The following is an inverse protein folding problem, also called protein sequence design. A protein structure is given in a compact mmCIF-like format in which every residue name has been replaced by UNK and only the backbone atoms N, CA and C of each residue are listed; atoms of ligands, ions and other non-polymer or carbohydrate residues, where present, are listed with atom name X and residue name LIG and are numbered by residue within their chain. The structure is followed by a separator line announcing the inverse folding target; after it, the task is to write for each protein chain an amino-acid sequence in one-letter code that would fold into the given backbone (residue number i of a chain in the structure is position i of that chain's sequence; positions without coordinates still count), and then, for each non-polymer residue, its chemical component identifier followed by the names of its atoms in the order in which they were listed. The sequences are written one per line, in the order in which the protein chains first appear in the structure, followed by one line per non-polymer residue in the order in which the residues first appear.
data_IF_663642379515
#
_entry.id   IF_663642379515
#
_cell.length_a   1.000
_cell.length_b   1.000
_cell.length_c   1.000
_cell.angle_alpha   90.00
_cell.angle_beta   90.00
_cell.angle_gamma   90.00
#
_symmetry.space_group_name_H-M   'P 1'
#
loop_
_entity.id
_entity.type
_entity.pdbx_description
1 polymer ?
#
# COMPACT_ATOMS: atom_id res chain seq x y z
N UNK A 1 21.92 6.80 9.27
CA UNK A 1 21.55 7.99 8.46
C UNK A 1 21.03 7.01 7.39
N UNK A 2 19.70 7.45 6.92
CA UNK A 2 18.72 6.46 6.02
C UNK A 2 19.90 6.25 4.60
N UNK A 3 20.46 5.40 4.41
CA UNK A 3 20.78 4.75 2.64
C UNK A 3 20.41 4.75 1.55
N UNK A 4 19.79 6.25 0.79
CA UNK A 4 19.32 6.05 -0.31
C UNK A 4 19.32 4.75 -1.56
N UNK A 5 20.61 4.57 -1.36
CA UNK A 5 20.81 3.44 -2.29
C UNK A 5 20.31 2.27 -2.56
N UNK A 6 19.97 1.95 -0.43
CA UNK A 6 19.48 0.82 0.16
C UNK A 6 17.89 0.68 -0.02
N UNK A 7 17.92 1.85 0.48
CA UNK A 7 16.07 1.81 0.28
C UNK A 7 15.40 1.85 -0.52
N UNK A 8 16.30 2.29 -2.16
CA UNK A 8 15.89 2.21 -3.84
C UNK A 8 15.66 0.76 -4.00
N UNK A 9 16.96 0.10 -3.59
CA UNK A 9 16.82 -1.44 -3.88
C UNK A 9 16.11 -2.48 -3.11
N UNK A 10 15.87 -1.46 -1.91
CA UNK A 10 14.71 -2.39 -1.28
C UNK A 10 13.25 -2.09 -1.91
N UNK A 11 12.80 -1.25 -1.94
CA UNK A 11 11.73 0.05 -2.60
C UNK A 11 11.43 -0.72 -4.06
N UNK A 12 12.49 -1.50 -4.94
CA UNK A 12 12.60 -1.98 -6.08
C UNK A 12 11.90 -3.68 -5.68
N UNK A 13 13.02 -4.01 -4.88
CA UNK A 13 12.50 -5.75 -4.47
C UNK A 13 11.00 -5.88 -4.30
N UNK A 14 10.41 -4.84 -3.44
CA UNK A 14 9.15 -4.88 -2.80
C UNK A 14 7.90 -4.64 -4.14
N UNK A 15 8.20 -3.58 -4.58
CA UNK A 15 7.37 -3.45 -5.88
C UNK A 15 7.41 -4.25 -6.99
N UNK A 16 8.58 -4.98 -7.46
CA UNK A 16 8.85 -5.79 -8.69
C UNK A 16 7.88 -7.49 -8.09
N UNK A 17 8.31 -7.62 -6.75
CA UNK A 17 7.53 -9.16 -6.35
C UNK A 17 5.70 -8.76 -6.03
N UNK A 18 5.52 -10.12 -6.60
CA UNK A 18 3.81 -10.42 -6.67
C UNK A 18 3.03 -10.06 -5.30
N UNK A 19 2.16 -9.47 -5.32
CA UNK A 19 1.08 -9.83 -4.12
C UNK A 19 0.09 -9.33 -4.05
N UNK A 20 -0.68 -9.47 -4.80
CA UNK A 20 -2.53 -9.11 -5.28
C UNK A 20 -2.87 -9.70 -4.08
N UNK A 21 -4.46 -9.20 -3.89
CA UNK A 21 -4.86 -9.39 -2.10
C UNK A 21 -5.51 -10.85 -2.46
N UNK A 22 -5.21 -12.03 -1.57
CA UNK A 22 -5.31 -12.95 -1.34
C UNK A 22 -4.45 -13.91 -1.88
N UNK A 23 -3.47 -13.23 -2.35
CA UNK A 23 -2.10 -13.99 -2.99
C UNK A 23 -0.59 -13.09 -2.49
N UNK A 24 -0.77 -12.87 -1.23
CA UNK A 24 0.22 -12.00 -0.82
C UNK A 24 2.04 -12.93 -0.02
N UNK A 25 1.85 -13.87 -0.74
CA UNK A 25 2.63 -14.81 0.29
C UNK A 25 3.64 -14.88 -0.52
N UNK A 26 4.31 -14.56 -1.96
CA UNK A 26 5.25 -14.14 -2.37
C UNK A 26 6.15 -13.26 -1.75
N UNK A 27 4.99 -11.72 -1.84
CA UNK A 27 5.78 -10.52 -0.88
C UNK A 27 6.13 -10.71 0.40
N UNK A 28 4.70 -11.59 0.91
CA UNK A 28 5.53 -11.94 2.55
C UNK A 28 6.54 -12.88 3.10
N UNK A 29 7.11 -13.69 2.24
CA UNK A 29 8.07 -14.41 2.68
C UNK A 29 9.67 -13.11 2.09
N UNK A 30 9.50 -12.36 1.52
CA UNK A 30 10.39 -11.52 1.30
C UNK A 30 10.69 -10.73 2.39
N UNK A 31 9.57 -10.30 3.21
CA UNK A 31 9.18 -8.99 3.91
C UNK A 31 9.64 -9.57 5.30
N UNK A 32 9.26 -11.29 5.69
CA UNK A 32 10.10 -12.21 6.73
C UNK A 32 11.40 -12.25 6.41
N UNK A 33 11.99 -12.07 5.17
CA UNK A 33 13.79 -12.41 5.06
C UNK A 33 14.12 -10.99 5.69
N UNK A 34 13.43 -9.79 5.42
CA UNK A 34 14.18 -8.49 5.72
C UNK A 34 13.71 -8.22 7.12
N UNK A 35 12.74 -8.67 7.76
CA UNK A 35 12.34 -8.64 8.72
C UNK A 35 12.66 -9.02 10.17
N UNK A 36 12.60 -10.33 9.59
CA UNK A 36 12.94 -11.69 11.23
C UNK A 36 14.84 -11.21 11.47
N UNK A 37 15.69 -10.86 11.04
CA UNK A 37 16.84 -10.49 11.75
C UNK A 37 16.86 -9.23 12.34
N UNK A 38 15.85 -8.32 12.34
CA UNK A 38 15.38 -7.05 12.60
C UNK A 38 14.37 -6.91 13.80
N UNK A 39 13.71 -7.95 13.97
CA UNK A 39 12.66 -7.70 15.04
C UNK A 39 13.44 -9.07 16.03
N UNK A 40 13.32 -8.48 17.68
CA UNK A 40 12.71 -9.44 19.04
C UNK A 40 11.76 -11.04 18.44
N UNK A 41 11.07 -10.92 17.93
CA UNK A 41 9.62 -11.68 17.36
C UNK A 41 8.95 -11.32 16.16
N UNK A 42 8.51 -12.48 15.13
CA UNK A 42 7.53 -12.42 14.46
C UNK A 42 6.38 -13.33 14.88
N UNK A 43 5.20 -12.44 14.79
CA UNK A 43 3.55 -12.91 14.76
C UNK A 43 3.29 -13.14 13.59
N UNK A 44 1.97 -13.61 13.59
CA UNK A 44 1.13 -13.82 12.14
C UNK A 44 -0.44 -14.25 12.50
N UNK A 45 -0.83 -13.42 12.00
CA UNK A 45 -2.80 -13.48 11.54
C UNK A 45 -2.85 -14.74 11.09
N UNK A 46 -4.18 -15.55 10.70
CA UNK A 46 -4.64 -16.78 9.99
C UNK A 46 -4.82 -16.14 8.63
N UNK A 47 -4.75 -14.84 7.86
CA UNK A 47 -5.42 -14.49 6.78
C UNK A 47 -4.12 -14.35 6.11
N UNK A 48 -2.99 -13.99 7.04
CA UNK A 48 -1.03 -13.65 6.36
C UNK A 48 -0.72 -12.73 6.16
N UNK A 49 -1.31 -11.79 7.50
CA UNK A 49 -1.01 -10.34 7.96
C UNK A 49 0.73 -11.01 8.66
N UNK A 50 1.58 -10.05 9.04
CA UNK A 50 3.25 -10.58 9.34
C UNK A 50 3.13 -9.02 10.66
N UNK A 51 3.30 -9.95 11.69
CA UNK A 51 3.91 -8.41 13.16
C UNK A 51 5.23 -8.38 13.55
N UNK A 52 6.24 -7.60 12.85
CA UNK A 52 7.13 -7.77 13.32
C UNK A 52 7.42 -7.03 14.95
N UNK A 53 8.08 -7.29 15.82
CA UNK A 53 8.22 -6.54 16.87
C UNK A 53 9.72 -6.23 17.55
N UNK A 54 9.53 -5.11 17.73
CA UNK A 54 10.90 -4.94 19.04
C UNK A 54 10.24 -4.14 20.46
N UNK A 55 11.26 -4.88 20.88
CA UNK A 55 10.78 -4.47 22.81
C UNK A 55 11.62 -3.14 23.25
N UNK A 56 10.43 -2.29 23.30
CA UNK A 56 10.58 -0.99 23.80
C UNK A 56 11.06 -0.45 25.66
N UNK A 57 11.15 0.01 26.07
CA UNK A 57 11.76 0.58 27.43
C UNK A 57 10.47 0.12 28.03
N UNK A 58 9.48 0.97 27.41
CA UNK A 58 7.99 0.61 28.44
C UNK A 58 6.95 -0.45 27.96
N UNK A 59 6.96 -2.05 28.41
CA UNK A 59 6.51 -2.63 27.69
C UNK A 59 5.43 -2.90 26.86
N UNK A 60 4.15 -2.09 28.32
CA UNK A 60 3.10 -1.96 28.08
C UNK A 60 2.73 -1.19 27.18
N UNK A 61 3.32 0.00 26.91
CA UNK A 61 3.12 0.90 25.82
C UNK A 61 3.33 -0.17 24.66
N UNK A 62 1.73 0.16 23.95
CA UNK A 62 2.37 -1.24 22.50
C UNK A 62 1.85 0.14 21.02
N UNK A 63 2.67 0.48 20.01
CA UNK A 63 2.29 1.04 19.13
C UNK A 63 2.64 0.34 18.21
N UNK A 64 1.39 0.11 17.19
CA UNK A 64 1.35 -0.08 15.48
C UNK A 64 1.56 0.57 14.93
N UNK A 65 2.86 0.51 13.85
CA UNK A 65 2.90 0.93 12.67
C UNK A 65 2.00 -0.02 11.59
N UNK A 66 1.37 -0.02 10.75
CA UNK A 66 0.69 -0.82 9.62
C UNK A 66 1.07 -0.25 8.59
N UNK A 67 1.01 -1.02 7.42
CA UNK A 67 1.32 -0.99 6.11
C UNK A 67 0.83 -2.27 5.56
N UNK A 68 0.00 -1.99 4.20
CA UNK A 68 -0.49 -3.47 3.50
C UNK A 68 0.66 -4.06 2.07
N UNK A 69 0.53 -5.63 2.71
CA UNK A 69 0.96 -5.80 1.41
C UNK A 69 0.30 -6.10 0.47
N UNK A 70 -1.08 -6.18 0.21
CA UNK A 70 -2.23 -6.44 -1.09
C UNK A 70 -1.80 -5.53 -1.61
N UNK A 71 -1.48 -5.71 -3.23
CA UNK A 71 -1.38 -4.42 -4.77
C UNK A 71 -2.93 -5.31 -5.37
N UNK A 72 -3.26 -3.52 -6.03
CA UNK A 72 -4.62 -4.15 -6.70
C UNK A 72 -3.90 -5.51 -8.13
N UNK A 73 -4.73 -5.83 -8.16
CA UNK A 73 -4.94 -7.33 -9.71
C UNK A 73 -6.01 -7.84 -9.68
N UNK A 74 -5.99 -8.72 -10.45
CA UNK A 74 -7.00 -9.30 -11.33
C UNK A 74 -7.38 -10.59 -10.69
N UNK A 75 -8.20 -11.17 -11.08
CA UNK A 75 -8.03 -12.75 -10.89
C UNK A 75 -8.88 -13.56 -11.93
N UNK A 76 -8.45 -14.75 -12.84
CA UNK A 76 -9.59 -15.16 -13.69
C UNK A 76 -10.84 -15.94 -13.40
N UNK A 77 -11.75 -15.89 -14.46
CA UNK A 77 -12.37 -16.52 -14.04
C UNK A 77 -13.00 -16.97 -15.31
N UNK A 78 -12.87 -17.29 -16.37
CA UNK A 78 -13.27 -18.44 -17.05
C UNK A 78 -12.54 -18.36 -18.29
N UNK A 79 -11.93 -19.20 -19.15
CA UNK A 79 -11.55 -19.47 -20.09
C UNK A 79 -12.34 -19.74 -21.49
N UNK A 80 -12.42 -18.78 -22.63
CA UNK A 80 -13.37 -19.09 -23.82
C UNK A 80 -12.93 -20.24 -24.62
N UNK A 81 -13.69 -20.36 -25.69
CA UNK A 81 -13.26 -21.57 -26.34
C UNK A 81 -11.84 -21.46 -27.48
N UNK A 82 -11.83 -20.37 -27.57
CA UNK A 82 -10.86 -19.73 -28.68
C UNK A 82 -9.87 -19.60 -27.98
N UNK A 83 -9.78 -19.65 -26.15
CA UNK A 83 -8.44 -19.51 -25.64
C UNK A 83 -8.03 -18.17 -24.81
N UNK A 84 -8.75 -17.29 -24.77
CA UNK A 84 -8.88 -16.01 -24.44
C UNK A 84 -9.56 -16.51 -22.64
N UNK A 85 -9.26 -15.62 -21.71
CA UNK A 85 -9.03 -15.17 -20.38
C UNK A 85 -9.88 -14.29 -19.73
N UNK A 86 -11.24 -14.41 -19.46
CA UNK A 86 -11.91 -13.16 -18.62
C UNK A 86 -11.57 -13.40 -17.42
N UNK A 87 -11.44 -12.40 -16.54
CA UNK A 87 -11.17 -11.66 -15.38
C UNK A 87 -12.28 -10.77 -14.41
N UNK A 88 -11.90 -10.74 -13.03
CA UNK A 88 -12.46 -9.71 -12.16
C UNK A 88 -11.45 -9.16 -11.86
N UNK A 89 -11.86 -7.59 -11.04
CA UNK A 89 -11.14 -7.05 -9.85
C UNK A 89 -10.33 -8.00 -9.19
N UNK A 90 -9.33 -7.33 -8.78
CA UNK A 90 -9.02 -7.54 -7.10
C UNK A 90 -8.58 -6.10 -6.69
N UNK A 91 -9.02 -5.32 -6.15
CA UNK A 91 -9.42 -4.01 -5.60
C UNK A 91 -9.86 -2.85 -6.33
N UNK A 92 -9.58 -1.29 -6.17
CA UNK A 92 -10.23 -0.77 -7.17
C UNK A 92 -9.39 -0.56 -8.43
N UNK A 93 -9.93 -0.41 -9.92
CA UNK A 93 -9.26 -0.21 -11.06
C UNK A 93 -10.36 1.03 -11.34
N UNK A 94 -9.56 1.40 -12.36
CA UNK A 94 -10.23 2.39 -13.74
C UNK A 94 -10.13 1.55 -14.39
N UNK A 95 -11.19 0.88 -15.26
CA UNK A 95 -11.15 -0.20 -16.12
C UNK A 95 -10.45 0.23 -17.29
N UNK A 96 -10.26 1.41 -18.13
CA UNK A 96 -9.56 2.50 -19.42
C UNK A 96 -8.20 1.80 -18.69
N UNK A 97 -7.71 1.96 -17.75
CA UNK A 97 -6.09 1.66 -17.61
C UNK A 97 -5.63 0.65 -17.94
N UNK A 98 -6.36 -0.25 -17.67
CA UNK A 98 -5.88 -2.26 -18.08
C UNK A 98 -6.09 -2.11 -19.19
N UNK A 99 -6.49 -1.78 -20.06
CA UNK A 99 -6.53 -1.65 -21.95
C UNK A 99 -4.96 -1.97 -22.40
N UNK A 100 -4.63 -2.86 -22.82
CA UNK A 100 -3.22 -3.01 -23.79
C UNK A 100 -1.77 -3.21 -22.69
N UNK A 101 -2.03 -3.30 -21.42
CA UNK A 101 -1.27 -3.73 -20.72
C UNK A 101 -0.86 -5.27 -20.30
N UNK A 102 0.21 -5.18 -20.00
CA UNK A 102 1.03 -6.46 -19.88
C UNK A 102 1.05 -7.00 -18.43
N UNK A 103 0.37 -8.31 -18.61
CA UNK A 103 0.34 -9.03 -16.85
C UNK A 103 1.10 -10.72 -16.96
N UNK A 104 0.96 -10.86 -15.54
CA UNK A 104 0.90 -11.97 -15.31
C UNK A 104 0.42 -13.16 -14.76
N UNK A 105 -0.48 -14.24 -15.02
CA UNK A 105 -1.11 -15.37 -14.57
C UNK A 105 -0.21 -16.16 -13.59
N UNK A 106 -0.35 -16.20 -12.50
CA UNK A 106 0.15 -17.37 -11.39
C UNK A 106 -0.78 -18.22 -11.47
N UNK A 107 0.18 -19.47 -11.60
CA UNK A 107 -0.95 -20.67 -11.05
C UNK A 107 0.42 -21.63 -10.43
N UNK A 108 -0.28 -22.57 -10.11
CA UNK A 108 0.48 -23.74 -9.13
C UNK A 108 1.73 -23.97 -9.36
N UNK A 109 2.17 -24.02 -10.98
CA UNK A 109 4.03 -24.11 -11.48
C UNK A 109 4.45 -23.47 -11.90
N UNK A 110 4.19 -21.90 -12.58
CA UNK A 110 4.41 -21.38 -13.46
C UNK A 110 4.37 -19.83 -13.64
N UNK A 111 4.61 -18.79 -14.00
CA UNK A 111 3.92 -18.15 -14.09
C UNK A 111 3.96 -17.64 -15.86
N UNK A 112 2.74 -17.32 -16.29
CA UNK A 112 2.31 -17.38 -17.59
C UNK A 112 2.22 -15.44 -17.87
N UNK A 113 2.81 -15.11 -19.28
CA UNK A 113 2.62 -13.94 -19.70
C UNK A 113 1.59 -13.78 -20.38
N UNK A 114 0.65 -12.34 -20.50
CA UNK A 114 -0.33 -12.27 -21.02
C UNK A 114 -0.21 -11.01 -21.29
N UNK A 115 -1.31 -10.48 -22.21
CA UNK A 115 -1.88 -8.67 -22.55
C UNK A 115 -3.10 -8.99 -22.47
N UNK A 116 -3.50 -7.64 -21.51
CA UNK A 116 -5.03 -7.20 -21.53
C UNK A 116 -5.01 -6.94 -23.04
N UNK A 117 -6.34 -7.58 -23.89
CA UNK A 117 -7.00 -7.16 -25.11
C UNK A 117 -8.28 -6.41 -25.03
N UNK A 118 -8.54 -5.78 -25.84
CA UNK A 118 -10.09 -5.79 -26.09
C UNK A 118 -10.47 -6.02 -27.79
N UNK A 119 -11.83 -5.74 -28.21
CA UNK A 119 -11.98 -5.95 -29.58
C UNK A 119 -11.77 -4.13 -30.39
N UNK A 120 -11.24 -4.82 -31.32
CA UNK A 120 -9.99 -3.59 -32.26
C UNK A 120 -10.99 -2.52 -32.67
N UNK A 121 -10.73 -1.23 -32.23
CA UNK A 121 -11.43 -0.10 -32.88
C UNK A 121 -12.10 0.01 -34.21
N UNK A 122 -10.89 -0.42 -35.23
CA UNK A 122 -11.51 -0.33 -36.42
C UNK A 122 -12.45 -1.13 -36.96
N UNK A 123 -13.00 -2.44 -35.91
CA UNK A 123 -14.47 -2.94 -36.03
C UNK A 123 -15.46 -2.50 -34.94
N UNK A 124 -15.22 -1.59 -34.22
CA UNK A 124 -16.35 -0.60 -33.32
C UNK A 124 -17.35 -0.47 -34.93
N UNK A 125 -18.45 -0.13 -34.10
CA UNK A 125 -19.18 0.36 -34.62
C UNK A 125 -19.42 2.21 -34.06
N UNK A 126 -20.32 3.05 -34.48
CA UNK A 126 -19.56 4.40 -34.13
C UNK A 126 -20.30 4.59 -32.13
N UNK A 127 -21.17 3.77 -32.55
CA UNK A 127 -21.81 3.99 -30.79
C UNK A 127 -20.96 2.92 -29.75
N UNK A 128 -20.23 1.59 -30.42
CA UNK A 128 -19.38 1.13 -29.05
C UNK A 128 -18.17 2.21 -29.18
N UNK A 129 -17.73 3.32 -30.21
CA UNK A 129 -16.89 3.80 -29.73
C UNK A 129 -16.86 4.54 -28.72
N UNK A 130 -18.16 5.32 -28.01
CA UNK A 130 -18.53 6.30 -27.55
C UNK A 130 -18.53 5.83 -26.10
N UNK A 131 -18.78 4.28 -25.95
CA UNK A 131 -18.70 4.11 -24.53
C UNK A 131 -17.50 3.84 -24.20
N UNK A 132 -17.74 4.18 -22.82
CA UNK A 132 -16.16 3.78 -21.90
C UNK A 132 -16.07 2.22 -22.08
N UNK A 133 -14.30 1.84 -22.07
CA UNK A 133 -13.81 0.54 -21.90
C UNK A 133 -14.34 0.18 -20.16
N UNK A 134 -15.07 -1.09 -20.04
CA UNK A 134 -15.30 -1.79 -19.09
C UNK A 134 -15.22 -2.96 -19.11
N UNK A 135 -14.75 -3.31 -18.17
CA UNK A 135 -13.82 -4.82 -17.80
C UNK A 135 -14.62 -6.15 -18.47
N UNK A 136 -15.84 -5.85 -18.36
CA UNK A 136 -16.54 -6.71 -19.40
C UNK A 136 -16.09 -7.28 -21.24
N UNK A 137 -16.01 -5.90 -21.66
CA UNK A 137 -15.12 -6.16 -23.00
C UNK A 137 -13.92 -6.22 -22.95
N UNK A 138 -13.04 -6.30 -21.96
CA UNK A 138 -11.45 -6.85 -22.17
C UNK A 138 -11.03 -8.13 -21.64
N UNK A 139 -10.05 -8.97 -21.83
CA UNK A 139 -10.07 -10.65 -21.86
C UNK A 139 -8.42 -10.06 -21.73
N UNK A 140 -7.77 -11.14 -21.45
CA UNK A 140 -6.21 -11.65 -21.09
C UNK A 140 -6.03 -12.67 -22.66
N UNK A 141 -5.27 -12.48 -23.27
CA UNK A 141 -4.21 -13.17 -24.56
C UNK A 141 -3.04 -13.63 -23.97
N UNK A 142 -2.87 -14.41 -24.56
CA UNK A 142 -1.50 -15.35 -23.92
C UNK A 142 -1.51 -16.41 -25.50
N UNK A 143 -1.52 -15.94 -26.49
CA UNK A 143 -1.57 -16.18 -27.81
C UNK A 143 -2.24 -17.90 -27.82
N UNK A 144 -2.81 -18.45 -27.59
CA UNK A 144 -3.28 -19.38 -27.08
C UNK A 144 -4.43 -19.90 -28.24
N UNK A 145 -5.02 -20.85 -28.98
CA UNK A 145 -5.97 -20.91 -29.54
C UNK A 145 -6.91 -21.65 -29.68
N UNK A 146 -7.06 -22.21 -28.42
CA UNK A 146 -8.13 -23.04 -27.85
C UNK A 146 -8.03 -22.99 -26.05
N UNK A 147 -9.34 -23.13 -25.82
CA UNK A 147 -9.36 -23.69 -24.06
C UNK A 147 -8.40 -24.64 -23.91
N UNK A 148 -8.21 -25.77 -24.39
CA UNK A 148 -7.62 -26.72 -23.73
C UNK A 148 -5.70 -25.96 -23.75
N UNK A 149 -5.30 -25.46 -24.79
CA UNK A 149 -4.50 -24.93 -24.26
C UNK A 149 -3.64 -23.99 -23.49
N UNK A 150 -4.81 -23.57 -23.31
CA UNK A 150 -4.85 -22.33 -21.59
C UNK A 150 -4.67 -23.34 -20.64
N UNK A 151 -5.94 -24.34 -20.82
CA UNK A 151 -5.63 -25.27 -19.32
C UNK A 151 -4.46 -25.97 -19.62
N UNK A 152 -3.69 -26.23 -20.47
CA UNK A 152 -2.59 -27.12 -20.38
C UNK A 152 -1.55 -26.47 -19.99
N UNK A 153 -1.73 -25.25 -20.12
CA UNK A 153 -0.76 -24.16 -19.45
C UNK A 153 -0.60 -24.12 -17.65
N UNK A 154 -1.62 -25.00 -17.14
CA UNK A 154 -2.53 -25.10 -16.18
C UNK A 154 -3.49 -24.04 -15.36
N UNK A 155 -3.74 -23.31 -16.44
CA UNK A 155 -4.41 -21.65 -15.56
C UNK A 155 -5.92 -22.02 -15.29
N UNK A 156 -6.61 -21.45 -14.69
CA UNK A 156 -7.62 -22.23 -13.61
C UNK A 156 -8.18 -21.45 -13.49
N UNK A 157 -9.57 -20.92 -13.11
CA UNK A 157 -10.61 -20.58 -12.34
C UNK A 157 -9.91 -19.81 -10.99
N UNK A 158 -9.76 -18.68 -10.37
CA UNK A 158 -9.59 -18.22 -9.12
C UNK A 158 -7.81 -18.43 -9.80
N UNK A 159 -7.17 -17.95 -10.46
CA UNK A 159 -5.35 -18.07 -10.71
C UNK A 159 -5.46 -16.24 -10.14
N UNK A 160 -4.77 -16.11 -9.48
CA UNK A 160 -4.48 -14.45 -9.45
C UNK A 160 -3.77 -13.73 -10.52
N UNK A 161 -3.92 -13.18 -11.48
CA UNK A 161 -3.54 -12.14 -12.21
C UNK A 161 -2.30 -10.29 -11.73
N UNK A 162 -1.09 -10.54 -12.30
CA UNK A 162 -0.83 -9.38 -11.47
C UNK A 162 -0.11 -8.45 -12.81
N UNK A 163 -0.22 -7.43 -12.49
CA UNK A 163 0.05 -6.33 -13.29
C UNK A 163 1.72 -6.73 -13.30
N UNK A 164 2.33 -6.48 -14.86
CA UNK A 164 4.00 -6.73 -14.95
C UNK A 164 4.51 -5.56 -15.32
N UNK A 165 4.96 -4.74 -14.46
CA UNK A 165 5.94 -3.36 -14.49
C UNK A 165 7.32 -3.53 -13.55
N UNK A 166 8.48 -3.01 -14.60
CA UNK A 166 9.56 -2.63 -13.47
C UNK A 166 9.96 -1.26 -12.78
N UNK A 167 10.80 -1.78 -11.48
CA UNK A 167 10.94 -0.53 -11.15
C UNK A 167 12.16 0.10 -11.45
N UNK A 168 12.08 1.45 -11.57
CA UNK A 168 12.77 2.60 -12.02
C UNK A 168 13.28 3.51 -11.66
N UNK A 169 14.42 4.46 -11.30
CA UNK A 169 14.62 5.94 -11.10
C UNK A 169 14.12 6.32 -12.37
N UNK A 170 13.54 7.86 -12.32
CA UNK A 170 13.53 8.46 -12.98
C UNK A 170 14.38 9.47 -13.03
N UNK A 171 14.96 9.32 -14.62
CA UNK A 171 15.78 10.55 -14.94
C UNK A 171 16.67 12.08 -14.18
N UNK A 172 15.45 12.58 -13.18
CA UNK A 172 16.06 13.30 -12.64
C UNK A 172 16.20 12.97 -11.22
N UNK A 173 16.80 11.57 -11.13
CA UNK A 173 17.36 10.85 -9.26
C UNK A 173 16.55 11.12 -8.51
N UNK A 174 15.53 12.06 -8.09
CA UNK A 174 14.63 11.96 -7.47
C UNK A 174 13.05 11.50 -6.95
N UNK A 175 12.81 11.23 -8.16
CA UNK A 175 11.23 10.47 -8.32
C UNK A 175 11.91 9.05 -8.94
N UNK A 176 10.94 7.87 -8.43
CA UNK A 176 11.05 6.82 -8.84
C UNK A 176 9.60 6.09 -9.53
N UNK A 177 9.70 5.15 -10.32
CA UNK A 177 8.01 4.76 -10.61
C UNK A 177 8.40 2.80 -10.56
N UNK A 178 7.14 2.57 -10.88
CA UNK A 178 6.76 1.00 -10.36
C UNK A 178 5.83 0.60 -10.04
N UNK A 179 5.41 -0.19 -10.10
CA UNK A 179 3.89 -0.94 -9.67
C UNK A 179 3.94 -1.35 -8.11
N UNK A 180 2.56 -1.58 -7.62
CA UNK A 180 2.21 -1.33 -6.00
C UNK A 180 2.74 -0.38 -5.32
N UNK A 181 3.13 0.44 -5.56
CA UNK A 181 4.22 1.74 -4.95
C UNK A 181 3.00 1.74 -3.69
N UNK A 182 1.68 2.14 -3.89
CA UNK A 182 0.77 1.24 -2.80
C UNK A 182 0.46 -0.04 -2.76
N UNK A 183 0.21 -0.53 -1.80
CA UNK A 183 1.11 0.46 -0.39
C UNK A 183 3.23 -0.45 0.07
N UNK A 184 3.52 -0.94 -1.28
CA UNK A 184 5.14 -1.11 -1.23
C UNK A 184 5.86 0.39 -0.42
N UNK A 185 5.37 0.92 -0.55
CA UNK A 185 6.52 1.96 0.55
C UNK A 185 6.17 1.87 1.47
N UNK A 186 5.03 2.19 2.37
CA UNK A 186 4.35 1.45 3.83
C UNK A 186 5.51 0.30 4.27
N UNK A 187 5.52 -0.74 3.31
CA UNK A 187 6.35 -1.72 3.45
C UNK A 187 7.89 -1.59 3.79
N UNK A 188 7.82 -0.64 3.19
CA UNK A 188 9.81 -0.43 2.61
C UNK A 188 9.98 0.26 4.29
N UNK A 189 9.03 1.49 4.22
CA UNK A 189 9.50 2.23 5.58
C UNK A 189 9.17 1.20 6.43
N UNK A 190 8.36 0.46 7.26
CA UNK A 190 8.53 -0.47 8.29
C UNK A 190 9.81 -1.17 8.32
N UNK A 191 10.25 -1.54 6.86
CA UNK A 191 11.84 -2.66 7.43
C UNK A 191 12.86 -1.45 7.73
N UNK A 192 12.87 -0.18 6.90
CA UNK A 192 13.63 1.10 7.36
C UNK A 192 13.45 1.42 8.73
N UNK A 193 12.06 1.56 9.29
CA UNK A 193 12.25 1.77 10.75
C UNK A 193 13.03 0.65 11.96
N UNK A 194 12.35 -0.67 11.31
CA UNK A 194 12.82 -1.74 12.52
C UNK A 194 14.88 -1.60 11.92
N UNK A 195 15.08 -1.51 11.30
CA UNK A 195 16.40 -1.11 11.25
C UNK A 195 17.18 -0.34 11.63
N UNK A 196 16.63 1.19 11.84
CA UNK A 196 17.05 2.76 12.75
C UNK A 196 16.51 1.61 14.57
N UNK A 197 15.75 0.92 14.49
CA UNK A 197 15.45 0.91 15.73
C UNK A 197 16.18 -0.39 16.60
N UNK A 198 16.83 -1.24 15.64
CA UNK A 198 17.68 -2.48 16.05
C UNK A 198 19.06 -1.80 17.12
N UNK A 199 19.64 -0.90 16.49
CA UNK A 199 20.58 -0.35 17.22
C UNK A 199 20.00 1.16 18.14
N UNK A 200 19.04 1.02 18.43
CA UNK A 200 18.67 2.51 18.86
C UNK A 200 17.29 2.19 20.04
N UNK A 201 17.40 2.58 21.22
CA UNK A 201 16.37 2.06 22.05
C UNK A 201 15.22 3.24 21.82
N UNK A 202 14.07 2.36 22.00
CA UNK A 202 12.64 3.40 21.56
C UNK A 202 11.73 3.14 22.66
N UNK A 203 11.16 4.24 23.38
CA UNK A 203 10.44 3.98 24.80
C UNK A 203 8.97 3.31 24.58
N UNK A 204 7.98 2.90 23.82
CA UNK A 204 7.37 2.24 23.81
C UNK A 204 7.69 0.72 22.89
N UNK A 205 7.42 -0.13 23.23
CA UNK A 205 7.10 -1.29 22.19
C UNK A 205 6.45 -1.21 20.84
N UNK A 206 7.56 -1.48 20.00
CA UNK A 206 7.06 -1.61 18.29
C UNK A 206 6.39 -2.72 17.60
N UNK A 207 5.70 -2.75 17.19
CA UNK A 207 5.18 -3.54 15.96
C UNK A 207 4.97 -3.03 14.75
N UNK A 208 5.76 -3.37 13.67
CA UNK A 208 5.29 -3.50 12.45
C UNK A 208 4.31 -4.41 11.46
N UNK A 209 3.45 -4.19 11.40
CA UNK A 209 2.50 -5.14 10.86
C UNK A 209 2.08 -4.88 9.19
N UNK A 210 2.82 -5.93 8.38
CA UNK A 210 2.19 -6.11 6.74
C UNK A 210 1.19 -6.19 6.84
N UNK A 211 0.00 -6.06 6.56
CA UNK A 211 -1.23 -6.40 6.83
C UNK A 211 -1.77 -6.42 5.61
N UNK A 212 -2.40 -7.82 5.05
CA UNK A 212 -2.64 -8.33 3.79
C UNK A 212 -4.48 -7.82 3.09
N UNK A 213 -5.12 -7.88 2.19
CA UNK A 213 -6.24 -7.83 1.62
C UNK A 213 -6.84 -5.68 2.33
N UNK A 214 -5.70 -5.13 2.01
CA UNK A 214 -6.36 -3.80 2.01
C UNK A 214 -7.61 -3.60 1.34
N UNK A 215 -7.02 -3.85 0.19
CA UNK A 215 -7.59 -3.41 -1.24
C UNK A 215 -9.17 -4.06 -1.63
N UNK A 216 -9.64 -5.20 -0.95
CA UNK A 216 -10.48 -5.62 -1.19
C UNK A 216 -11.37 -5.65 0.08
N UNK A 217 -11.07 -4.44 1.15
CA UNK A 217 -11.81 -3.98 2.16
C UNK A 217 -11.51 -3.98 3.52
N UNK A 218 -9.94 -3.75 3.95
CA UNK A 218 -9.57 -3.75 5.05
C UNK A 218 -9.23 -4.27 5.81
N UNK A 219 -9.19 -5.89 5.37
CA UNK A 219 -9.08 -7.39 5.97
C UNK A 219 -8.22 -7.22 7.44
N UNK A 220 -7.17 -7.36 6.66
CA UNK A 220 -5.85 -7.97 7.53
C UNK A 220 -5.49 -6.99 8.41
N UNK A 221 -6.18 -5.94 8.06
CA UNK A 221 -5.61 -4.76 9.79
C UNK A 221 -6.90 -5.38 10.66
N UNK A 222 -7.93 -5.15 10.77
CA UNK A 222 -9.09 -6.21 11.62
C UNK A 222 -8.77 -7.39 12.50
N UNK A 223 -7.95 -8.32 11.70
CA UNK A 223 -7.59 -9.36 12.45
C UNK A 223 -6.04 -9.09 13.31
N UNK A 224 -5.56 -8.17 12.56
CA UNK A 224 -3.85 -7.80 12.89
C UNK A 224 -3.86 -7.22 14.46
N UNK A 225 -5.02 -6.45 14.58
CA UNK A 225 -5.08 -5.89 16.00
C UNK A 225 -5.63 -6.45 16.67
N UNK A 226 -6.26 -7.81 16.89
CA UNK A 226 -6.41 -8.71 18.03
C UNK A 226 -4.84 -9.84 17.96
N UNK A 227 -4.26 -9.70 17.55
CA UNK A 227 -2.70 -10.29 17.57
C UNK A 227 -1.82 -9.17 18.47
N UNK A 228 -1.80 -8.28 17.70
CA UNK A 228 -1.03 -6.94 18.29
C UNK A 228 -1.68 -6.00 20.11
N UNK A 229 -2.89 -6.24 19.56
CA UNK A 229 -3.42 -4.81 20.90
C UNK A 229 -2.63 -3.67 21.29
N UNK A 230 -2.88 -2.81 20.03
CA UNK A 230 -2.17 -1.47 20.26
C UNK A 230 -3.14 -0.78 21.13
N UNK A 231 -1.78 0.51 21.96
CA UNK A 231 -2.87 1.47 22.54
C UNK A 231 -2.74 2.58 21.20
N UNK A 232 -2.02 2.89 20.81
CA UNK A 232 -1.53 3.75 19.57
C UNK A 232 -1.38 3.09 17.93
N UNK A 233 -1.88 3.99 17.15
CA UNK A 233 -1.39 3.08 15.54
C UNK A 233 -0.89 4.33 14.71
N UNK A 234 0.10 4.09 14.07
CA UNK A 234 0.65 5.36 13.08
C UNK A 234 0.42 4.01 11.56
N UNK A 235 -0.78 4.88 10.16
CA UNK A 235 -0.88 4.00 9.46
C UNK A 235 0.01 4.37 8.10
N UNK A 236 1.08 3.54 8.04
CA UNK A 236 1.69 4.33 6.72
C UNK A 236 1.04 3.74 5.45
N UNK A 237 0.90 5.02 4.43
CA UNK A 237 -0.08 4.31 3.17
C UNK A 237 0.51 5.73 1.93
N UNK A 238 0.10 5.23 0.88
CA UNK A 238 -0.06 6.44 -0.21
C UNK A 238 -1.15 7.25 -0.30
N UNK A 239 -0.67 8.66 -0.79
CA UNK A 239 -2.14 9.08 -0.91
C UNK A 239 -1.83 9.89 -2.11
N UNK A 240 -3.11 10.17 -3.35
CA UNK A 240 -3.47 10.61 -3.83
C UNK A 240 -2.70 11.97 -4.29
N UNK A 241 -1.69 11.87 -5.17
CA UNK A 241 -0.92 13.36 -5.57
C UNK A 241 -1.81 13.94 -6.60
N UNK A 242 -2.24 15.37 -6.25
CA UNK A 242 -3.31 15.98 -7.55
C UNK A 242 -2.17 17.11 -8.52
N UNK A 243 -1.05 16.97 -8.45
CA UNK A 243 -0.41 17.99 -9.06
C UNK A 243 -0.34 17.69 -10.25
N UNK A 244 -0.96 16.53 -11.23
CA UNK A 244 -1.28 16.26 -12.52
C UNK A 244 -1.87 17.48 -13.19
N UNK A 245 -2.06 17.67 -14.82
CA UNK A 245 -2.70 18.88 -15.36
C UNK A 245 -3.54 18.28 -15.27
N UNK A 246 -4.96 19.45 -15.67
CA UNK A 246 -6.06 19.33 -15.63
C UNK A 246 -6.91 18.87 -14.10
N UNK A 247 -6.38 19.04 -13.06
CA UNK A 247 -6.51 19.25 -11.66
C UNK A 247 -6.97 20.78 -11.29
N UNK A 248 -8.22 20.93 -11.13
CA UNK A 248 -8.58 22.87 -10.33
C UNK A 248 -8.90 22.21 -9.23
N UNK A 249 -8.34 23.77 -8.48
CA UNK A 249 -8.60 24.10 -6.96
C UNK A 249 -9.74 23.27 -6.25
N UNK A 250 -10.78 23.29 -7.21
CA UNK A 250 -12.26 22.93 -6.85
C UNK A 250 -12.68 21.53 -7.66
N UNK A 251 -11.66 20.67 -7.79
CA UNK A 251 -11.96 19.23 -8.31
C UNK A 251 -11.63 18.55 -6.94
N UNK A 252 -10.64 19.16 -5.79
CA UNK A 252 -10.42 18.26 -5.11
C UNK A 252 -10.54 18.92 -4.00
N UNK A 253 -10.51 17.85 -2.40
CA UNK A 253 -11.16 18.94 -1.05
C UNK A 253 -9.54 19.48 -0.62
N UNK A 254 -8.39 18.74 -0.94
CA UNK A 254 -7.00 19.31 -0.57
C UNK A 254 -6.07 19.09 -1.71
N UNK A 255 -5.26 19.51 -1.81
CA UNK A 255 -3.91 19.43 -2.67
C UNK A 255 -2.70 18.46 -2.05
N UNK A 256 -2.41 17.63 -2.76
CA UNK A 256 -0.94 17.06 -2.18
C UNK A 256 -0.31 17.13 -3.83
N UNK A 257 0.95 17.10 -3.35
CA UNK A 257 2.04 17.30 -4.49
C UNK A 257 3.58 16.00 -4.48
N UNK A 258 3.87 15.62 -5.24
CA UNK A 258 5.32 15.39 -4.75
C UNK A 258 5.91 16.29 -4.71
N UNK A 259 7.27 15.77 -3.71
CA UNK A 259 8.10 16.82 -3.45
C UNK A 259 8.31 17.57 -2.81
N UNK A 260 6.83 18.06 -1.93
CA UNK A 260 6.54 18.81 -0.75
C UNK A 260 6.37 18.12 0.50
N UNK A 261 6.65 16.87 0.91
CA UNK A 261 7.13 15.93 2.14
C UNK A 261 5.75 15.17 2.36
N UNK A 262 5.61 13.99 3.16
CA UNK A 262 4.54 13.77 3.60
C UNK A 262 3.44 14.42 3.69
N UNK A 263 2.14 13.39 3.82
CA UNK A 263 1.18 13.68 4.16
C UNK A 263 0.39 13.42 5.41
N UNK A 264 -0.10 13.88 6.21
CA UNK A 264 -0.79 13.69 7.19
C UNK A 264 -2.61 13.97 6.91
N UNK A 265 -2.98 12.71 6.97
CA UNK A 265 -4.64 12.75 6.93
C UNK A 265 -5.57 13.01 7.91
N UNK A 266 -6.07 14.19 8.21
CA UNK A 266 -6.66 15.20 8.80
C UNK A 266 -9.02 14.49 8.87
N UNK A 267 -8.60 13.83 7.55
CA UNK A 267 -9.87 13.03 7.38
C UNK A 267 -9.95 11.85 5.92
N UNK A 268 -10.32 10.70 6.36
CA UNK A 268 -10.30 9.96 5.14
C UNK A 268 -12.15 9.39 5.07
N UNK A 269 -13.23 8.64 4.17
CA UNK A 269 -13.65 7.99 4.73
C UNK A 269 -14.60 6.76 6.05
N UNK A 270 -13.11 6.41 5.93
CA UNK A 270 -13.36 5.37 6.94
C UNK A 270 -12.63 5.86 8.33
N UNK A 271 -12.02 7.37 8.27
CA UNK A 271 -11.51 7.85 9.56
C UNK A 271 -11.83 9.03 9.98
N UNK A 272 -11.99 9.64 10.80
CA UNK A 272 -11.48 10.89 11.75
C UNK A 272 -10.57 10.84 12.31
N UNK A 273 -9.12 11.14 12.39
CA UNK A 273 -8.19 10.93 12.95
C UNK A 273 -8.02 11.21 14.42
N UNK A 274 -7.97 10.47 15.89
CA UNK A 274 -7.95 11.14 16.80
C UNK A 274 -7.21 12.77 17.02
N UNK A 275 -7.87 13.61 17.06
CA UNK A 275 -7.43 15.61 17.04
C UNK A 275 -6.13 15.51 18.23
N UNK A 276 -6.28 15.16 19.03
CA UNK A 276 -4.86 15.51 20.25
C UNK A 276 -3.70 14.67 19.81
N UNK A 277 -4.09 13.60 19.15
CA UNK A 277 -2.69 12.74 18.53
C UNK A 277 -2.30 13.33 16.95
N UNK A 278 -3.75 13.79 16.61
CA UNK A 278 -2.69 14.51 14.64
C UNK A 278 -2.22 15.74 15.18
N UNK A 279 -2.38 16.60 16.34
CA UNK A 279 -2.01 17.79 16.53
C UNK A 279 -0.53 17.38 17.13
N UNK A 280 -0.43 16.42 17.65
CA UNK A 280 0.67 16.19 18.52
C UNK A 280 1.83 15.54 17.09
N UNK A 281 1.27 14.88 16.29
CA UNK A 281 2.27 14.74 14.71
C UNK A 281 2.66 15.82 14.22
N UNK A 282 1.61 16.98 13.72
CA UNK A 282 2.05 18.26 13.23
C UNK A 282 2.74 18.63 14.23
N UNK A 283 2.88 19.10 15.42
CA UNK A 283 3.80 19.60 16.01
C UNK A 283 4.79 19.10 16.25
N UNK A 284 5.17 17.62 16.17
CA UNK A 284 6.38 16.98 16.15
C UNK A 284 7.41 17.06 14.69
N UNK A 285 6.39 16.99 13.69
CA UNK A 285 6.99 17.73 12.35
C UNK A 285 7.70 18.84 12.22
N UNK A 286 6.77 19.58 12.76
CA UNK A 286 7.42 21.41 13.07
C UNK A 286 8.68 21.76 13.85
N UNK A 287 8.57 20.84 14.86
CA UNK A 287 9.86 20.61 15.97
C UNK A 287 10.90 20.54 15.58
N UNK A 288 11.18 19.45 14.60
CA UNK A 288 12.08 18.56 13.42
C UNK A 288 11.92 19.11 11.89
N UNK A 289 11.80 20.21 11.85
CA UNK A 289 11.82 20.95 10.67
C UNK A 289 11.22 20.24 9.57
N UNK A 290 10.37 19.20 9.69
CA UNK A 290 9.96 18.14 8.62
C UNK A 290 8.78 18.59 7.52
N UNK A 291 9.00 19.00 6.43
CA UNK A 291 7.93 19.24 5.40
C UNK A 291 6.84 18.32 5.41
N UNK A 292 5.53 18.90 5.47
CA UNK A 292 4.93 17.73 5.52
C UNK A 292 3.49 18.78 4.90
N UNK A 293 2.20 17.97 3.90
CA UNK A 293 1.05 18.26 3.73
C UNK A 293 -0.08 17.91 4.55
N UNK A 294 -1.23 18.12 3.59
CA UNK A 294 -2.69 17.90 4.74
C UNK A 294 -3.38 17.47 3.68
N UNK A 295 -4.31 15.99 4.08
CA UNK A 295 -5.13 15.64 3.54
C UNK A 295 -6.21 15.50 3.77
N UNK A 296 -7.40 15.91 3.06
CA UNK A 296 -8.72 15.53 3.63
C UNK A 296 -9.55 14.67 1.92
N UNK A 297 -9.38 13.06 2.18
CA UNK A 297 -9.74 12.64 1.17
C UNK A 297 -11.09 11.81 1.41
N UNK A 298 -12.03 12.33 1.17
CA UNK A 298 -13.89 11.83 0.73
C UNK A 298 -14.00 10.63 0.32
N UNK A 299 -13.25 10.37 -0.86
CA UNK A 299 -12.93 8.96 -1.24
C UNK A 299 -12.09 7.78 -0.90
N UNK A 300 -12.03 6.70 -0.31
CA UNK A 300 -10.63 6.31 0.21
C UNK A 300 -11.06 6.03 1.83
N UNK A 301 -10.24 4.47 1.85
CA UNK A 301 -10.00 4.14 3.47
C UNK A 301 -8.63 3.57 3.71
N UNK A 302 -8.19 3.27 4.53
CA UNK A 302 -6.57 3.17 4.98
C UNK A 302 -6.77 2.21 6.00
N UNK A 303 -6.07 1.25 6.39
CA UNK A 303 -6.20 0.08 7.03
C UNK A 303 -6.52 0.62 8.56
N UNK A 304 -6.19 2.40 8.98
CA UNK A 304 -7.09 2.98 9.90
C UNK A 304 -8.33 3.02 10.35
N UNK A 305 -9.23 2.82 9.25
CA UNK A 305 -10.79 2.13 9.13
C UNK A 305 -11.00 1.37 9.95
N UNK A 306 -10.05 0.59 10.15
CA UNK A 306 -10.58 -1.12 11.50
C UNK A 306 -9.72 -0.82 12.43
N UNK A 307 -8.54 -0.34 12.12
CA UNK A 307 -7.42 -0.45 13.42
C UNK A 307 -8.05 0.49 14.48
N UNK A 308 -8.79 1.83 14.11
CA UNK A 308 -9.18 2.59 15.15
C UNK A 308 -10.60 2.38 15.88
N UNK A 309 -11.39 1.38 15.52
CA UNK A 309 -12.31 0.66 16.40
C UNK A 309 -12.03 -0.23 16.97
N UNK A 310 -10.61 -0.86 17.52
CA UNK A 310 -10.98 -2.24 18.13
C UNK A 310 -11.03 -1.57 19.70
N UNK A 311 -12.16 -2.63 20.34
CA UNK A 311 -12.13 -2.70 21.42
C UNK A 311 -12.40 -1.58 22.28
N UNK A 312 -11.78 -0.08 22.88
CA UNK A 312 -12.20 0.65 23.73
C UNK A 312 -12.09 1.83 22.64
N UNK A 313 -11.19 1.67 21.36
CA UNK A 313 -10.87 2.90 20.33
C UNK A 313 -9.50 2.70 20.37
N UNK A 314 -8.81 2.45 19.42
CA UNK A 314 -7.15 3.04 19.58
C UNK A 314 -7.22 4.39 18.58
N UNK A 315 -6.51 4.71 19.65
CA UNK A 315 -5.65 6.82 18.46
C UNK A 315 -4.94 6.27 17.48
N UNK A 316 -5.40 6.84 16.60
CA UNK A 316 -4.68 6.14 15.15
C UNK A 316 -5.02 7.79 14.24
N UNK A 317 -3.59 7.36 13.62
CA UNK A 317 -3.64 8.20 12.42
C UNK A 317 -2.52 7.91 11.39
N UNK A 318 -2.75 8.29 9.92
CA UNK A 318 -2.47 8.01 8.86
C UNK A 318 -1.16 8.97 7.94
N UNK A 319 -0.18 8.76 7.71
CA UNK A 319 0.84 9.30 7.13
C UNK A 319 1.03 8.88 5.82
N UNK A 320 0.61 9.65 5.01
CA UNK A 320 0.73 9.32 3.64
C UNK A 320 2.29 9.22 3.00
N UNK A 321 2.57 8.95 1.73
CA UNK A 321 3.31 9.10 0.57
C UNK A 321 2.65 9.86 -0.63
N UNK A 322 2.87 10.96 -1.07
CA UNK A 322 2.21 11.05 -2.55
C UNK A 322 2.87 10.65 -3.22
N UNK A 323 1.75 9.83 -4.05
CA UNK A 323 2.06 8.83 -5.46
C UNK A 323 1.10 9.65 -6.49
N UNK A 324 1.47 9.55 -7.17
CA UNK A 324 0.55 9.82 -8.79
C UNK A 324 0.33 8.58 -9.15
N UNK A 325 -0.71 8.39 -10.24
CA UNK A 325 -1.33 7.35 -10.75
C UNK A 325 -1.19 5.69 -9.57
N UNK A 326 -1.71 5.85 -8.82
CA UNK A 326 -2.21 4.80 -7.68
C UNK A 326 -3.22 4.12 -8.96
N UNK A 327 -3.62 2.96 -8.17
CA UNK A 327 -3.79 1.92 -8.66
C UNK A 327 -3.89 1.64 -10.06
N UNK A 328 -2.82 1.74 -10.67
CA UNK A 328 -2.28 1.95 -12.11
C UNK A 328 -1.13 0.69 -12.82
N UNK A 329 -0.79 0.30 -13.44
CA UNK A 329 0.44 -0.34 -13.70
C UNK A 329 1.79 0.37 -13.35
N UNK A 330 2.06 1.60 -13.34
CA UNK A 330 2.89 2.53 -12.71
C UNK A 330 2.83 3.51 -12.12
N UNK A 331 2.76 3.73 -10.69
CA UNK A 331 2.71 4.62 -9.81
C UNK A 331 4.16 5.34 -10.44
N UNK A 332 3.89 6.95 -9.85
CA UNK A 332 5.11 7.77 -8.96
C UNK A 332 5.44 8.57 -8.02
N UNK A 333 6.43 8.39 -7.66
CA UNK A 333 6.74 8.65 -6.27
C UNK A 333 7.68 9.69 -6.17
N UNK A 334 8.14 10.39 -4.89
CA UNK A 334 9.04 11.11 -4.69
C UNK A 334 10.11 10.54 -3.63
N UNK A 335 11.30 10.30 -3.71
CA UNK A 335 12.28 10.13 -2.55
C UNK A 335 12.66 10.94 -1.53
N UNK A 336 12.57 12.26 -1.79
CA UNK A 336 12.46 13.05 -0.68
C UNK A 336 10.89 13.19 0.08
N UNK A 337 9.99 12.55 -0.32
CA UNK A 337 8.71 12.58 0.53
C UNK A 337 9.04 11.82 1.11
N UNK A 338 9.03 10.08 1.02
CA UNK A 338 9.57 8.77 1.29
C UNK A 338 10.25 9.29 2.77
N UNK A 339 12.11 9.81 2.42
CA UNK A 339 12.68 10.07 2.90
C UNK A 339 12.21 10.78 4.89
N UNK A 340 11.36 11.74 4.29
CA UNK A 340 10.74 12.78 5.02
C UNK A 340 9.53 12.31 6.08
N UNK A 341 8.72 11.11 5.64
CA UNK A 341 7.84 10.63 6.02
C UNK A 341 8.73 9.44 7.00
N UNK A 342 9.83 8.96 6.26
CA UNK A 342 10.71 7.98 7.50
C UNK A 342 11.29 8.86 8.72
N UNK A 343 11.42 9.82 8.37
CA UNK A 343 12.01 10.65 9.90
C UNK A 343 11.12 11.01 10.23
N UNK A 344 9.73 11.75 10.16
CA UNK A 344 8.37 11.76 11.21
C UNK A 344 8.14 10.68 11.64
N UNK A 345 8.28 9.92 11.12
CA UNK A 345 7.89 8.37 11.83
C UNK A 345 8.88 8.16 13.10
N UNK A 346 10.15 7.97 12.68
CA UNK A 346 10.83 7.88 13.77
C UNK A 346 11.28 8.64 14.76
N UNK A 347 10.80 10.46 14.53
CA UNK A 347 10.59 11.27 15.61
C UNK A 347 9.36 11.04 16.12
N UNK A 348 8.40 10.78 15.95
CA UNK A 348 7.36 10.32 16.67
C UNK A 348 7.45 9.74 17.37
N UNK A 349 8.21 8.14 16.88
CA UNK A 349 8.87 6.90 18.22
C UNK A 349 9.51 7.20 18.86
N UNK A 350 9.73 7.82 18.96
CA UNK A 350 11.05 8.66 20.08
C UNK A 350 10.24 9.54 21.17
N UNK A 351 8.84 10.57 20.68
CA UNK A 351 8.70 11.04 21.96
C UNK A 351 7.37 10.43 22.29
N UNK A 352 6.75 9.30 21.50
CA UNK A 352 5.54 8.09 22.13
C UNK A 352 5.93 7.74 23.71
N UNK A 353 5.87 8.10 24.78
CA UNK A 353 6.30 7.65 25.42
C UNK A 353 4.94 7.27 26.29
N UNK A 354 4.67 7.03 27.99
CA UNK A 354 3.41 6.63 28.96
C UNK A 354 2.92 8.10 28.89
N UNK A 355 4.16 8.81 29.41
CA UNK A 355 3.40 10.42 29.54
C UNK A 355 2.78 11.05 28.21
N UNK A 356 3.69 10.69 27.33
CA UNK A 356 3.02 11.45 26.06
C UNK A 356 1.20 10.81 25.63
N UNK A 357 1.52 9.66 25.69
CA UNK A 357 0.08 8.67 25.35
C UNK A 357 -1.00 9.15 26.15
N UNK A 358 -0.58 9.22 27.99
CA UNK A 358 -1.59 9.75 28.43
C UNK A 358 -2.70 10.99 28.63
N UNK A 359 -1.08 12.33 28.17
CA UNK A 359 -1.79 13.22 27.38
C UNK A 359 -2.48 13.39 26.11
N UNK A 360 -2.40 12.79 25.61
CA UNK A 360 -3.31 12.14 23.83
C UNK A 360 -4.18 11.94 24.85
N UNK A 361 -4.88 10.60 25.03
CA UNK A 361 -5.91 10.19 25.67
C UNK A 361 -7.35 11.01 26.62
N UNK A 362 -6.13 11.52 27.26
CA UNK A 362 -7.09 12.59 28.37
C UNK A 362 -7.05 14.32 28.16
N UNK A 363 -6.78 14.54 27.13
CA UNK A 363 -7.55 16.13 26.70
C UNK A 363 -8.81 16.08 26.35
N UNK A 364 -9.50 14.74 25.76
CA UNK A 364 -10.81 15.15 26.22
C UNK A 364 -11.86 15.40 27.40
N UNK A 365 -10.60 15.77 28.48
CA UNK A 365 -11.33 15.70 30.08
C UNK A 365 -11.53 17.14 30.37
#
# INVERSE_FOLDING_TARGET
MINDERSIVLLKRLSEESGVSGYEMPIRKLLTEYLEPLSDELLEDHLGSLAAKITGQEQELKIMLAAHMDEVGLMVTKISDEGFIKFLKLGGWWDPVLLNQKVQIYNSARKVTGIIGAKAPHILTPEEKKQPVTINSLFIDIGASSKDEVEALGIRSGDPVVPFSTFEMCENFRCFRGKALDDRIGCSMLVEIFRELRDTPVPGTVYGVMTVQEEVGIRGAGTSVSVVKPDLAIVLDVTVATDTPNISPGDVVSKTALGKGPVICFYDASMIPHIPFRDFVVKTAEENQIPYQIELMPGGGTDAGKIHLYRQGVPSIVIGVPVRYIHDHYGIADLDDYQNALKLVLALLNQINSVTFHAIINSHS
#
